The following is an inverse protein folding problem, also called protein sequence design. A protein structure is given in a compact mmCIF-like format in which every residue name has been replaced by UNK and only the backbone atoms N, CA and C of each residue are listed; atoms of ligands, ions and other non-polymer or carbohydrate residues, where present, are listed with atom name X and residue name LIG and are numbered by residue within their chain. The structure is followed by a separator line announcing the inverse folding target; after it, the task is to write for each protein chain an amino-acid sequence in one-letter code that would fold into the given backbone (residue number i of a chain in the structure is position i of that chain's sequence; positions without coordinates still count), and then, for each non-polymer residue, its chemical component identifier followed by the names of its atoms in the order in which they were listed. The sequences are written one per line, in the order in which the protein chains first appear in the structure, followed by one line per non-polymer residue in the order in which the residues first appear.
data_IF_468257847518
#
_entry.id   IF_468257847518
#
_cell.length_a   1.000
_cell.length_b   1.000
_cell.length_c   1.000
_cell.angle_alpha   90.00
_cell.angle_beta   90.00
_cell.angle_gamma   90.00
#
_symmetry.space_group_name_H-M   'P 1'
#
loop_
_entity.id
_entity.type
_entity.pdbx_description
1 polymer ?
#
# COMPACT_ATOMS: atom_id res chain seq x y z
N UNK A 1 14.11 -1.14 -2.16
CA UNK A 1 14.24 0.29 -2.24
C UNK A 1 13.60 1.23 -0.98
N UNK A 2 13.71 1.55 0.30
CA UNK A 2 12.20 2.60 0.88
C UNK A 2 12.14 3.43 0.55
N UNK A 3 10.85 3.42 0.45
CA UNK A 3 10.16 4.71 -0.04
C UNK A 3 10.17 5.86 0.66
N UNK A 4 10.30 7.19 0.44
CA UNK A 4 10.30 8.71 1.25
C UNK A 4 8.40 8.80 1.26
N UNK A 5 8.45 8.80 2.59
CA UNK A 5 6.97 10.00 2.54
C UNK A 5 6.28 11.41 1.32
N UNK A 6 7.52 11.77 0.89
CA UNK A 6 7.59 12.79 0.16
C UNK A 6 7.30 12.14 -1.11
N UNK A 7 8.01 10.97 -1.90
CA UNK A 7 7.80 10.06 -2.86
C UNK A 7 6.17 9.65 -2.95
N UNK A 8 5.79 8.74 -1.65
CA UNK A 8 4.09 8.69 -2.03
C UNK A 8 3.50 9.80 -2.19
N UNK A 9 3.35 10.78 -1.29
CA UNK A 9 2.20 11.65 -1.50
C UNK A 9 2.12 12.62 -2.84
N UNK A 10 3.32 12.63 -3.26
CA UNK A 10 3.60 12.94 -4.89
C UNK A 10 2.93 12.40 -6.03
N UNK A 11 3.53 11.27 -5.66
CA UNK A 11 2.65 10.30 -6.70
C UNK A 11 1.32 10.24 -6.62
N UNK A 12 0.60 10.10 -5.44
CA UNK A 12 -0.69 9.90 -5.32
C UNK A 12 -1.37 11.70 -5.63
N UNK A 13 -0.35 12.83 -5.37
CA UNK A 13 -0.89 14.00 -5.87
C UNK A 13 -1.01 14.16 -7.60
N UNK A 14 -0.10 13.60 -7.96
CA UNK A 14 -0.05 13.64 -9.72
C UNK A 14 -0.85 12.78 -10.09
N UNK A 15 -1.36 11.76 -9.70
CA UNK A 15 -2.85 10.97 -10.27
C UNK A 15 -3.78 11.64 -9.94
N UNK A 16 -4.26 12.12 -8.42
CA UNK A 16 -5.01 12.49 -8.43
C UNK A 16 -6.02 13.78 -8.28
N UNK A 17 -4.93 14.57 -8.86
CA UNK A 17 -5.06 16.02 -9.03
C UNK A 17 -5.00 16.95 -7.60
N UNK A 18 -4.25 16.13 -6.48
CA UNK A 18 -4.51 16.79 -5.18
C UNK A 18 -3.78 17.10 -4.48
N UNK A 19 -3.47 18.05 -3.12
CA UNK A 19 -1.95 18.45 -3.09
C UNK A 19 -1.14 17.18 -1.97
N UNK A 20 0.08 17.42 -1.94
CA UNK A 20 0.83 16.39 -1.15
C UNK A 20 0.47 16.26 0.53
N UNK A 21 -0.29 17.42 0.85
CA UNK A 21 -1.11 17.41 2.13
C UNK A 21 -2.39 16.78 2.25
N UNK A 22 -3.05 17.18 1.13
CA UNK A 22 -4.32 16.15 1.36
C UNK A 22 -4.12 14.64 0.92
N UNK A 23 -3.48 14.49 0.32
CA UNK A 23 -2.84 13.40 -0.25
C UNK A 23 -3.02 12.50 1.29
N UNK A 24 -1.75 12.66 1.58
CA UNK A 24 -1.29 12.42 3.15
C UNK A 24 -2.03 12.06 3.95
N UNK A 25 -3.08 12.73 4.09
CA UNK A 25 -4.18 12.66 5.23
C UNK A 25 -5.43 11.70 4.92
N UNK A 26 -5.83 12.04 3.31
CA UNK A 26 -7.11 12.08 3.03
C UNK A 26 -7.44 10.65 1.93
N UNK A 27 -6.26 10.22 1.65
CA UNK A 27 -5.66 9.27 -0.04
C UNK A 27 -4.95 8.47 0.34
N UNK A 28 -3.88 8.49 1.17
CA UNK A 28 -2.91 7.25 1.55
C UNK A 28 -3.27 6.44 2.69
N UNK A 29 -3.73 5.09 2.59
CA UNK A 29 -3.67 4.72 4.01
C UNK A 29 -2.31 4.27 4.91
N UNK A 30 -2.56 4.72 6.17
CA UNK A 30 -2.10 4.78 7.05
C UNK A 30 -0.15 4.10 6.99
N UNK A 31 -0.52 2.90 6.38
CA UNK A 31 -0.10 1.68 6.45
C UNK A 31 1.01 1.97 5.37
N UNK A 32 0.31 1.98 4.24
CA UNK A 32 1.40 2.79 3.04
C UNK A 32 2.21 3.95 3.52
N UNK A 33 2.21 4.55 4.35
CA UNK A 33 3.01 5.26 5.21
C UNK A 33 3.89 5.54 5.69
N UNK A 34 3.25 4.07 6.51
CA UNK A 34 4.78 3.22 7.19
C UNK A 34 5.35 2.45 6.48
N UNK A 35 5.62 2.62 5.21
CA UNK A 35 6.68 1.73 4.43
C UNK A 35 7.49 2.90 4.08
N UNK A 36 7.57 4.00 4.80
CA UNK A 36 8.35 4.47 4.90
C UNK A 36 9.17 4.56 5.64
N UNK A 37 8.84 3.60 6.55
CA UNK A 37 9.48 3.41 7.64
C UNK A 37 10.31 1.65 7.79
N UNK A 38 9.17 0.76 7.60
CA UNK A 38 9.56 -0.25 7.34
C UNK A 38 8.84 -0.70 6.07
N UNK A 39 9.91 -1.18 5.24
CA UNK A 39 9.23 -2.25 4.14
C UNK A 39 9.38 -3.54 3.80
N UNK A 40 9.63 -4.14 5.40
CA UNK A 40 9.48 -5.89 5.51
C UNK A 40 8.10 -6.43 5.48
N UNK A 41 7.08 -5.97 5.60
CA UNK A 41 5.84 -6.44 5.41
C UNK A 41 5.59 -6.45 4.45
N UNK A 42 5.93 -5.18 3.38
CA UNK A 42 5.79 -5.55 1.74
C UNK A 42 6.41 -6.78 1.12
N UNK A 43 7.52 -6.59 1.20
CA UNK A 43 8.40 -7.21 0.60
C UNK A 43 8.33 -9.11 1.39
N UNK A 44 7.72 -9.40 2.45
CA UNK A 44 7.14 -10.34 2.75
C UNK A 44 6.04 -10.81 1.93
N UNK A 45 5.16 -9.86 1.78
CA UNK A 45 3.78 -10.17 0.82
C UNK A 45 4.33 -10.34 -0.48
N UNK A 46 5.48 -9.81 -1.06
CA UNK A 46 5.75 -9.60 -2.07
C UNK A 46 6.80 -10.79 -2.99
N UNK A 47 7.35 -11.29 -1.32
CA UNK A 47 8.12 -12.86 -1.97
C UNK A 47 7.30 -13.79 -1.36
N UNK A 48 5.86 -13.74 -1.32
CA UNK A 48 5.07 -14.94 -0.95
C UNK A 48 4.32 -15.71 -2.51
N UNK A 49 4.76 -17.12 -2.24
CA UNK A 49 4.57 -17.42 -3.56
C UNK A 49 3.02 -17.87 -3.27
N UNK A 50 2.05 -17.61 -2.76
CA UNK A 50 0.80 -17.95 -2.47
C UNK A 50 0.22 -16.76 -2.06
N UNK A 51 -0.41 -16.33 -1.72
CA UNK A 51 -1.48 -15.44 -0.95
C UNK A 51 -2.63 -15.43 -0.48
N UNK A 52 -3.15 -15.42 0.36
CA UNK A 52 -4.12 -15.71 1.19
C UNK A 52 -5.79 -15.46 0.12
N UNK A 53 -6.50 -16.47 -0.16
CA UNK A 53 -7.79 -16.18 -1.04
C UNK A 53 -8.38 -15.94 -0.25
N UNK A 54 -8.72 -14.65 -0.04
CA UNK A 54 -10.34 -14.22 0.62
C UNK A 54 -11.92 -14.88 0.07
N UNK A 55 -11.79 -15.00 -0.83
CA UNK A 55 -12.74 -15.38 -1.84
C UNK A 55 -13.41 -14.60 -2.80
N UNK A 56 -12.64 -13.18 -2.83
CA UNK A 56 -12.49 -12.36 -3.89
C UNK A 56 -12.35 -12.35 -5.44
N UNK A 57 -13.49 -12.57 -6.35
CA UNK A 57 -12.96 -12.78 -7.80
C UNK A 57 -12.81 -11.69 -8.28
N UNK A 58 -12.24 -11.18 -9.37
CA UNK A 58 -12.36 -10.07 -10.33
C UNK A 58 -11.02 -9.36 -10.09
N UNK A 59 -9.73 -9.24 -8.74
CA UNK A 59 -8.93 -8.39 -8.57
C UNK A 59 -7.91 -8.87 -9.57
N UNK A 60 -6.92 -8.03 -9.60
CA UNK A 60 -5.81 -8.16 -10.76
C UNK A 60 -4.89 -8.68 -9.33
N UNK A 61 -3.33 -9.00 -9.95
CA UNK A 61 -2.54 -9.76 -8.70
C UNK A 61 -1.62 -8.58 -7.92
N UNK A 62 -1.67 -7.35 -8.39
CA UNK A 62 -1.41 -6.23 -7.39
C UNK A 62 -2.51 -6.19 -6.23
N UNK A 63 -3.84 -5.90 -7.02
CA UNK A 63 -4.73 -5.34 -5.67
C UNK A 63 -5.21 -6.62 -4.76
N UNK A 64 -4.46 -7.95 -5.40
CA UNK A 64 -5.02 -9.02 -4.08
C UNK A 64 -3.56 -8.49 -2.94
N UNK A 65 -2.08 -8.62 -3.74
CA UNK A 65 -1.24 -7.84 -3.06
C UNK A 65 -1.49 -6.90 -1.68
N UNK A 66 -2.36 -5.86 -2.21
CA UNK A 66 -2.32 -4.35 -1.65
C UNK A 66 -3.01 -4.84 -0.46
N UNK A 67 -4.39 -5.64 -0.60
CA UNK A 67 -5.43 -6.09 0.14
C UNK A 67 -4.70 -7.37 1.36
N UNK A 68 -3.62 -7.89 1.12
CA UNK A 68 -3.10 -9.02 1.74
C UNK A 68 -2.21 -8.29 2.71
N UNK A 69 -2.12 -7.14 2.26
CA UNK A 69 -0.95 -5.97 3.38
C UNK A 69 -1.40 -5.41 4.04
N UNK A 70 -2.51 -4.86 3.52
CA UNK A 70 -3.63 -3.98 4.65
C UNK A 70 -4.07 -4.83 5.43
N UNK A 71 -4.60 -6.17 5.27
CA UNK A 71 -5.59 -6.61 6.02
C UNK A 71 -4.31 -7.38 6.82
N UNK A 72 -3.27 -7.09 7.79
CA UNK A 72 -2.12 -7.54 8.30
C UNK A 72 -2.78 -7.18 10.02
N UNK A 73 -3.25 -5.71 9.90
CA UNK A 73 -3.58 -5.38 10.83
C UNK A 73 -5.19 -5.09 11.99
N UNK A 74 -5.68 -5.94 10.66
CA UNK A 74 -7.35 -6.49 11.54
C UNK A 74 -6.99 -7.92 12.33
N UNK A 75 -5.97 -8.28 12.97
CA UNK A 75 -6.23 -9.74 13.46
C UNK A 75 -5.40 -8.95 14.90
#
# INVERSE_FOLDING_TARGET
HRPKIKALCNAASEALHNTPAVCRTSYIHPQILGLAEDVSPLEKIMNAKTLPTDGRRGLRMNERRLLAFLKQEQI
#
